data_IF_360548579118
#
_entry.id   IF_360548579118
#
_cell.length_a   1.000
_cell.length_b   1.000
_cell.length_c   1.000
_cell.angle_alpha   90.00
_cell.angle_beta   90.00
_cell.angle_gamma   90.00
#
_symmetry.space_group_name_H-M   'P 1'
#
loop_
_entity.id
_entity.type
_entity.pdbx_description
1 polymer ?
#
# COMPACT_ATOMS: atom_id res chain seq x y z
N UNK A 1 18.70 -55.27 63.11
CA UNK A 1 18.52 -55.61 61.93
C UNK A 1 17.66 -55.84 61.76
N UNK A 2 16.52 -55.13 60.83
CA UNK A 2 16.75 -53.77 60.01
C UNK A 2 15.14 -53.02 60.44
N UNK A 3 15.17 -52.01 60.66
CA UNK A 3 14.16 -51.20 60.40
C UNK A 3 13.28 -51.05 58.77
N UNK A 4 11.70 -50.54 59.11
CA UNK A 4 11.09 -50.31 58.25
C UNK A 4 11.16 -49.19 57.64
N UNK A 5 11.61 -48.13 56.64
CA UNK A 5 11.80 -47.17 56.01
C UNK A 5 10.44 -46.89 55.01
N UNK A 6 9.25 -46.34 55.68
CA UNK A 6 8.42 -45.28 54.81
C UNK A 6 9.12 -44.25 53.23
N UNK A 7 8.92 -44.09 52.37
CA UNK A 7 8.97 -43.07 51.68
C UNK A 7 8.04 -42.52 51.76
N UNK A 8 7.79 -41.26 52.19
CA UNK A 8 6.81 -40.15 52.07
C UNK A 8 7.23 -39.50 50.60
N UNK A 9 6.52 -39.06 49.75
CA UNK A 9 6.11 -38.71 48.71
C UNK A 9 5.97 -37.09 48.90
N UNK A 10 6.74 -36.30 48.67
CA UNK A 10 6.48 -34.84 48.96
C UNK A 10 5.97 -34.07 47.60
N UNK A 11 4.88 -33.75 47.26
CA UNK A 11 4.59 -33.67 46.23
C UNK A 11 4.86 -31.95 46.54
N UNK A 12 5.90 -31.46 45.87
CA UNK A 12 6.31 -29.69 45.73
C UNK A 12 5.32 -29.41 44.64
N UNK A 13 3.95 -28.78 44.66
CA UNK A 13 2.99 -28.37 43.15
C UNK A 13 4.01 -26.90 43.40
N UNK A 14 4.98 -26.72 42.44
CA UNK A 14 5.01 -25.31 41.42
C UNK A 14 3.74 -24.71 41.14
N UNK A 15 3.22 -24.39 41.85
CA UNK A 15 1.75 -23.28 41.89
C UNK A 15 2.96 -21.90 40.69
N UNK A 16 3.46 -22.31 39.68
CA UNK A 16 3.38 -21.06 38.59
C UNK A 16 1.70 -20.76 38.25
N UNK A 17 1.42 -19.85 39.35
CA UNK A 17 0.07 -18.31 38.76
C UNK A 17 1.05 -17.82 37.47
N UNK A 18 0.79 -18.68 37.03
CA UNK A 18 0.73 -17.90 35.29
C UNK A 18 -0.18 -16.41 35.72
N UNK A 19 0.18 -15.52 36.12
CA UNK A 19 -0.30 -14.23 35.54
C UNK A 19 -0.69 -13.90 34.11
N UNK A 20 -1.92 -14.60 33.86
CA UNK A 20 -2.55 -14.48 32.69
C UNK A 20 -2.82 -12.49 32.26
N UNK A 21 -2.15 -11.94 31.57
CA UNK A 21 -2.33 -10.55 31.53
C UNK A 21 -3.80 -10.34 31.00
N UNK A 22 -4.88 -10.30 31.91
CA UNK A 22 -6.38 -10.19 31.20
C UNK A 22 -5.88 -9.11 30.17
N UNK A 23 -6.57 -9.20 28.76
CA UNK A 23 -6.53 -8.56 27.43
C UNK A 23 -7.39 -7.44 27.88
N UNK A 24 -8.24 -8.10 28.10
CA UNK A 24 -9.21 -7.02 29.33
C UNK A 24 -9.61 -7.42 30.81
N UNK A 25 -10.75 -6.71 31.08
CA UNK A 25 -11.58 -6.72 32.85
C UNK A 25 -11.60 -7.80 32.83
N UNK A 26 -10.94 -7.90 34.21
CA UNK A 26 -11.07 -9.20 35.33
C UNK A 26 -12.79 -9.52 35.26
N UNK A 27 -13.36 -10.32 34.81
CA UNK A 27 -14.77 -10.93 34.97
C UNK A 27 -15.39 -11.36 36.39
N UNK A 28 -14.17 -12.06 37.02
CA UNK A 28 -14.43 -12.36 38.53
C UNK A 28 -14.35 -10.77 39.38
N UNK A 29 -14.29 -9.83 38.89
CA UNK A 29 -14.04 -8.89 39.71
C UNK A 29 -15.14 -7.13 39.26
N UNK A 30 -16.29 -8.10 38.38
CA UNK A 30 -17.56 -7.60 38.40
C UNK A 30 -18.18 -6.57 39.08
N UNK A 31 -18.21 -5.79 39.04
CA UNK A 31 -18.89 -4.44 40.30
C UNK A 31 -20.01 -4.30 39.94
N UNK A 32 -20.43 -3.64 38.66
CA UNK A 32 -21.91 -3.49 38.47
C UNK A 32 -22.45 -4.20 37.52
N UNK A 33 -24.03 -3.72 36.80
CA UNK A 33 -24.68 -3.83 35.96
C UNK A 33 -24.12 -3.92 34.61
N UNK A 34 -23.16 -3.11 34.25
CA UNK A 34 -22.46 -3.22 33.07
C UNK A 34 -21.93 -4.32 33.00
N UNK A 35 -20.71 -4.00 33.92
CA UNK A 35 -19.24 -4.81 34.00
C UNK A 35 -19.97 -6.46 33.95
N UNK A 36 -21.20 -6.67 34.71
CA UNK A 36 -21.93 -8.15 34.41
C UNK A 36 -22.39 -8.47 32.84
N UNK A 37 -22.87 -7.34 32.02
CA UNK A 37 -23.45 -7.61 30.94
C UNK A 37 -22.26 -7.72 30.00
N UNK A 38 -21.20 -6.72 30.04
CA UNK A 38 -19.76 -6.80 29.51
C UNK A 38 -19.14 -8.25 29.02
N UNK A 39 -19.04 -8.97 30.60
CA UNK A 39 -18.72 -10.32 30.78
C UNK A 39 -19.58 -11.52 30.24
N UNK A 40 -21.27 -11.21 30.29
CA UNK A 40 -21.92 -11.88 29.91
C UNK A 40 -22.21 -12.18 28.20
N UNK A 41 -21.31 -10.73 27.85
CA UNK A 41 -21.72 -10.62 26.18
C UNK A 41 -20.39 -10.71 25.14
N UNK A 42 -20.21 -11.74 24.97
CA UNK A 42 -18.68 -12.27 24.02
C UNK A 42 -17.92 -11.42 23.46
N UNK A 43 -19.12 -10.28 22.40
CA UNK A 43 -18.82 -9.24 21.75
C UNK A 43 -18.02 -7.99 22.48
N UNK A 44 -18.99 -7.74 23.67
CA UNK A 44 -18.55 -6.68 24.18
C UNK A 44 -16.92 -6.71 25.05
N UNK A 45 -16.95 -8.07 25.79
CA UNK A 45 -15.82 -8.73 25.97
C UNK A 45 -14.65 -8.42 25.32
N UNK A 46 -14.70 -9.04 24.09
CA UNK A 46 -14.10 -8.96 22.67
C UNK A 46 -13.17 -7.25 22.51
N UNK A 47 -14.35 -6.49 22.47
CA UNK A 47 -14.02 -4.97 22.09
C UNK A 47 -13.66 -4.51 23.60
N UNK A 48 -13.95 -4.89 24.89
CA UNK A 48 -13.07 -4.31 26.42
C UNK A 48 -11.62 -4.96 26.23
N UNK A 49 -11.61 -5.74 25.78
CA UNK A 49 -9.92 -6.55 25.66
C UNK A 49 -9.35 -5.92 24.67
N UNK A 50 -9.66 -5.27 23.49
CA UNK A 50 -9.00 -5.16 22.65
C UNK A 50 -8.50 -3.12 23.23
N UNK A 51 -9.70 -2.60 23.64
CA UNK A 51 -9.33 -1.71 24.22
C UNK A 51 -8.09 -1.36 25.50
N UNK A 52 -8.17 -2.20 26.23
CA UNK A 52 -7.08 -2.89 27.66
C UNK A 52 -5.88 -2.75 26.77
N UNK A 53 -5.91 -3.07 25.72
CA UNK A 53 -4.63 -3.30 24.58
C UNK A 53 -3.97 -2.08 24.37
N UNK A 54 -5.01 -1.68 23.56
CA UNK A 54 -4.64 -0.22 23.02
C UNK A 54 -4.24 0.79 24.00
N UNK A 55 -5.44 0.90 25.09
CA UNK A 55 -4.99 1.97 26.44
C UNK A 55 -3.17 1.83 26.64
N UNK A 56 -3.12 0.58 27.28
CA UNK A 56 -2.13 0.16 27.91
C UNK A 56 -0.67 0.49 26.70
N UNK A 57 -0.65 0.65 26.04
CA UNK A 57 0.01 0.74 24.40
C UNK A 57 0.50 2.05 24.10
N UNK A 58 -0.95 3.22 24.35
CA UNK A 58 -0.38 4.24 24.31
C UNK A 58 0.07 4.80 25.61
N UNK A 59 -0.74 4.11 27.04
CA UNK A 59 0.32 4.38 28.04
C UNK A 59 1.70 4.47 28.58
N UNK A 60 2.01 3.49 27.58
CA UNK A 60 4.02 3.43 27.30
C UNK A 60 4.12 4.37 26.32
N UNK A 61 3.62 4.64 24.97
CA UNK A 61 4.07 5.49 24.33
C UNK A 61 4.14 7.03 24.61
N UNK A 62 3.05 7.24 26.20
CA UNK A 62 3.07 8.77 25.63
C UNK A 62 3.20 9.43 27.76
N UNK A 63 4.41 9.23 27.77
CA UNK A 63 4.82 9.37 28.88
C UNK A 63 4.20 10.80 29.68
N UNK A 64 4.33 11.62 28.87
CA UNK A 64 4.10 12.91 29.24
C UNK A 64 2.55 13.62 29.63
N UNK A 65 1.46 12.68 28.94
CA UNK A 65 0.08 13.21 28.96
C UNK A 65 0.00 11.47 29.43
N UNK A 66 0.31 11.20 29.86
CA UNK A 66 -0.60 9.81 30.92
C UNK A 66 -1.68 10.06 31.94
N UNK A 67 -1.04 11.58 32.75
CA UNK A 67 -1.95 11.71 33.91
C UNK A 67 -3.21 12.53 32.94
N UNK A 68 -3.80 12.61 31.82
CA UNK A 68 -4.75 13.16 31.12
C UNK A 68 -5.17 11.96 30.66
N UNK A 69 -4.81 10.82 29.76
CA UNK A 69 -4.82 9.86 29.31
C UNK A 69 -5.96 9.00 30.65
N UNK A 70 -5.46 8.58 31.70
CA UNK A 70 -6.00 8.51 33.18
C UNK A 70 -7.51 8.87 33.19
N UNK A 71 -7.11 10.76 33.29
CA UNK A 71 -8.35 10.97 33.40
C UNK A 71 -9.47 10.66 32.50
N UNK A 72 -9.61 11.23 31.01
CA UNK A 72 -10.07 10.71 30.43
C UNK A 72 -10.51 9.81 30.20
N UNK A 73 -9.50 8.11 30.40
CA UNK A 73 -10.13 7.07 30.72
C UNK A 73 -11.15 6.97 31.92
N UNK A 74 -11.16 7.28 32.78
CA UNK A 74 -12.20 7.26 34.53
C UNK A 74 -13.58 8.14 33.43
N UNK A 75 -13.64 9.06 32.70
CA UNK A 75 -14.60 9.84 32.55
C UNK A 75 -15.42 8.73 31.24
N UNK A 76 -14.66 8.40 30.46
CA UNK A 76 -15.49 7.40 29.33
C UNK A 76 -15.98 6.51 30.20
N UNK A 77 -15.69 5.80 31.04
CA UNK A 77 -15.98 4.70 32.41
C UNK A 77 -17.13 5.12 32.92
N UNK A 78 -17.62 6.29 33.22
CA UNK A 78 -18.43 7.08 33.85
C UNK A 78 -19.33 6.72 32.53
N UNK A 79 -19.06 7.59 31.46
CA UNK A 79 -20.25 7.93 30.53
C UNK A 79 -20.70 6.63 30.11
N UNK A 80 -20.24 5.22 29.66
CA UNK A 80 -19.96 3.59 29.41
C UNK A 80 -21.21 3.42 30.36
N UNK A 81 -21.13 3.90 31.70
CA UNK A 81 -21.94 3.37 32.84
C UNK A 81 -23.09 3.92 32.62
N UNK A 82 -23.72 4.98 31.96
CA UNK A 82 -24.89 5.64 31.33
C UNK A 82 -25.57 4.53 30.68
N UNK A 83 -25.00 3.52 29.85
CA UNK A 83 -25.87 2.04 29.02
C UNK A 83 -26.63 1.83 30.12
N UNK A 84 -26.15 1.43 31.34
CA UNK A 84 -26.63 0.31 31.78
C UNK A 84 -26.54 -0.88 31.33
N UNK A 85 -27.18 -1.97 31.06
CA UNK A 85 -27.40 -3.28 30.23
C UNK A 85 -27.75 -2.85 28.51
N UNK A 86 -27.53 -2.18 28.35
CA UNK A 86 -27.61 -1.63 26.81
C UNK A 86 -27.03 -2.05 25.90
N UNK A 87 -26.79 -3.13 25.43
CA UNK A 87 -25.50 -3.45 24.83
C UNK A 87 -24.90 -2.76 23.34
N UNK A 88 -26.06 -2.39 22.73
CA UNK A 88 -25.59 -0.87 21.70
C UNK A 88 -25.34 -0.10 22.09
N UNK A 89 -25.78 0.43 23.21
CA UNK A 89 -25.23 1.28 23.49
C UNK A 89 -23.94 1.26 23.89
N UNK A 90 -23.71 0.47 24.82
CA UNK A 90 -22.34 0.03 25.16
C UNK A 90 -21.32 -0.62 23.94
N UNK A 91 -21.80 -1.15 22.88
CA UNK A 91 -21.06 -1.02 21.77
C UNK A 91 -20.36 -0.13 20.85
N UNK A 92 -21.38 0.96 20.96
CA UNK A 92 -20.99 2.39 20.29
C UNK A 92 -19.91 3.21 21.30
N UNK A 93 -20.18 2.94 22.66
CA UNK A 93 -18.97 3.58 23.58
C UNK A 93 -17.77 3.15 23.26
N UNK A 94 -17.72 1.53 23.51
CA UNK A 94 -16.61 0.59 23.19
C UNK A 94 -16.06 0.94 21.53
N UNK A 95 -16.66 1.14 20.88
CA UNK A 95 -15.98 1.62 19.46
C UNK A 95 -15.64 2.78 19.00
N UNK A 96 -16.59 4.05 19.41
CA UNK A 96 -16.00 5.25 19.62
C UNK A 96 -14.26 5.56 20.48
N UNK A 97 -14.34 4.98 21.62
CA UNK A 97 -13.32 4.64 22.49
C UNK A 97 -11.98 4.05 22.25
N UNK A 98 -12.49 3.31 21.16
CA UNK A 98 -10.89 2.38 20.28
C UNK A 98 -10.29 3.38 19.18
N UNK A 99 -11.34 3.97 18.70
CA UNK A 99 -11.43 4.61 17.72
C UNK A 99 -10.24 5.62 17.86
N UNK A 100 -10.78 6.19 19.48
CA UNK A 100 -10.37 7.71 19.83
C UNK A 100 -8.45 7.45 20.50
N UNK A 101 -8.46 6.46 20.92
CA UNK A 101 -7.41 5.72 21.69
C UNK A 101 -6.44 4.96 20.13
N UNK A 102 -7.15 4.81 19.59
CA UNK A 102 -5.80 4.36 18.18
C UNK A 102 -5.56 5.63 17.80
N UNK A 103 -6.01 6.64 17.26
CA UNK A 103 -5.89 7.64 16.87
C UNK A 103 -4.69 8.27 17.55
N UNK A 104 -4.53 8.35 18.91
CA UNK A 104 -4.06 9.13 19.97
C UNK A 104 -2.86 8.24 20.01
N UNK A 105 -2.67 6.70 20.03
CA UNK A 105 -1.50 5.78 20.10
C UNK A 105 -0.69 6.22 18.42
N UNK A 106 -1.31 6.31 17.18
CA UNK A 106 -0.77 6.29 15.76
C UNK A 106 -0.25 7.58 16.04
N UNK A 107 -0.65 8.69 16.49
CA UNK A 107 -0.49 10.25 16.45
C UNK A 107 1.27 9.99 17.93
N UNK A 108 1.13 9.51 18.94
CA UNK A 108 2.17 8.98 19.77
C UNK A 108 3.59 8.18 19.45
N UNK A 109 3.34 7.45 18.02
CA UNK A 109 3.91 6.58 18.28
C UNK A 109 4.79 6.77 16.62
N UNK A 110 3.77 7.72 16.02
CA UNK A 110 4.71 7.99 14.37
C UNK A 110 5.70 8.49 14.81
N UNK A 111 6.33 8.34 13.26
CA UNK A 111 7.50 8.76 13.14
C UNK A 111 7.41 9.93 12.40
N UNK A 112 8.52 10.34 12.91
CA UNK A 112 8.48 12.17 12.29
C UNK A 112 9.90 12.05 11.67
N UNK A 113 9.87 12.00 10.53
CA UNK A 113 11.87 12.42 9.70
C UNK A 113 11.90 13.22 9.94
N UNK A 114 13.67 13.23 10.38
CA UNK A 114 14.74 13.92 10.89
C UNK A 114 15.61 13.98 9.71
N UNK A 115 16.53 14.77 10.35
CA UNK A 115 17.61 15.40 9.33
C UNK A 115 18.22 14.47 8.72
N UNK A 116 18.16 13.01 8.89
CA UNK A 116 19.11 11.96 8.32
C UNK A 116 17.91 11.78 7.16
N UNK A 117 16.73 11.47 7.19
CA UNK A 117 15.80 11.52 6.24
C UNK A 117 15.44 12.73 5.21
N UNK A 118 15.68 13.61 5.49
CA UNK A 118 15.57 14.70 4.47
C UNK A 118 17.18 14.70 3.90
N UNK A 119 18.28 14.50 4.72
CA UNK A 119 19.67 13.98 3.68
C UNK A 119 19.72 12.86 2.84
N UNK A 120 18.80 12.06 3.09
CA UNK A 120 18.87 10.54 2.07
C UNK A 120 17.84 11.08 1.17
N UNK A 121 16.65 11.75 1.16
CA UNK A 121 16.48 12.53 0.15
C UNK A 121 16.75 13.55 -0.81
N UNK A 122 17.80 13.97 -0.31
CA UNK A 122 18.64 14.99 -0.99
C UNK A 122 19.81 14.13 -1.94
N UNK A 123 20.25 13.10 -1.22
CA UNK A 123 21.10 12.00 -1.69
C UNK A 123 20.35 11.45 -2.84
N UNK A 124 19.71 11.10 -2.95
CA UNK A 124 18.75 10.11 -4.27
C UNK A 124 18.25 11.20 -5.02
N UNK A 125 17.81 12.59 -4.96
CA UNK A 125 17.45 13.79 -5.78
C UNK A 125 19.16 13.88 -6.91
N UNK A 126 20.07 13.70 -6.06
CA UNK A 126 21.69 13.84 -6.55
C UNK A 126 21.26 12.80 -7.51
N UNK A 127 21.41 11.56 -6.76
CA UNK A 127 21.50 10.34 -7.53
C UNK A 127 21.10 10.20 -8.85
N UNK A 128 19.87 10.81 -9.12
CA UNK A 128 18.57 10.65 -10.22
C UNK A 128 19.42 11.24 -11.05
N UNK A 129 19.65 12.95 -10.60
CA UNK A 129 20.05 13.98 -11.65
C UNK A 129 21.13 14.24 -12.55
N UNK A 130 22.29 13.17 -11.38
CA UNK A 130 23.64 12.46 -12.19
C UNK A 130 23.02 11.19 -13.29
N UNK A 131 22.74 10.15 -12.63
CA UNK A 131 22.22 9.35 -13.46
C UNK A 131 21.55 9.18 -14.92
N UNK A 132 20.63 10.86 -15.29
CA UNK A 132 20.21 11.20 -16.12
C UNK A 132 20.88 11.74 -17.09
N UNK A 133 21.44 12.05 -16.83
CA UNK A 133 22.92 12.94 -17.55
C UNK A 133 23.86 11.35 -18.66
N UNK A 134 23.78 10.11 -18.36
CA UNK A 134 24.38 8.97 -18.85
C UNK A 134 22.95 8.18 -19.66
N UNK A 135 21.70 8.06 -18.88
CA UNK A 135 20.77 7.21 -19.08
C UNK A 135 19.43 8.06 -18.50
N UNK A 136 19.13 8.99 -19.23
CA UNK A 136 17.90 9.67 -18.74
C UNK A 136 16.73 8.87 -18.74
N UNK A 137 16.40 8.03 -19.74
CA UNK A 137 14.96 6.97 -19.27
C UNK A 137 15.36 6.05 -18.27
N UNK A 138 16.06 5.40 -17.31
CA UNK A 138 16.72 4.55 -16.45
C UNK A 138 17.69 5.42 -15.38
N UNK A 139 17.23 7.11 -15.12
CA UNK A 139 17.81 7.39 -14.15
C UNK A 139 17.44 6.92 -13.14
N UNK A 140 16.00 6.91 -12.68
CA UNK A 140 15.23 6.43 -11.31
C UNK A 140 15.68 4.83 -10.90
N UNK A 141 15.40 4.29 -11.90
CA UNK A 141 15.73 2.48 -11.90
C UNK A 141 17.27 2.11 -11.91
N UNK A 142 18.51 3.04 -12.25
CA UNK A 142 19.48 3.12 -12.15
C UNK A 142 19.58 3.76 -10.47
N UNK A 143 19.02 4.53 -9.90
CA UNK A 143 19.33 5.47 -8.88
C UNK A 143 18.83 4.22 -7.51
N UNK A 144 18.10 3.76 -7.87
CA UNK A 144 17.26 2.33 -6.76
C UNK A 144 18.13 1.29 -6.71
N UNK A 145 18.59 0.67 -8.05
CA UNK A 145 19.25 -0.72 -8.10
C UNK A 145 20.44 -0.76 -7.30
N UNK A 146 21.23 0.58 -7.70
CA UNK A 146 22.41 0.73 -6.53
C UNK A 146 22.47 1.04 -5.36
N UNK A 147 21.58 1.57 -4.98
CA UNK A 147 21.07 1.88 -3.27
C UNK A 147 20.32 0.47 -3.20
N UNK A 148 20.04 -0.57 -3.64
CA UNK A 148 19.57 -1.74 -3.31
C UNK A 148 20.31 -2.50 -2.01
N UNK A 149 19.43 -2.81 -0.82
CA UNK A 149 19.87 -3.58 0.36
C UNK A 149 20.80 -4.82 0.13
N UNK A 150 22.21 -4.61 0.41
CA UNK A 150 22.90 -6.04 0.49
C UNK A 150 22.60 -6.83 1.45
N UNK A 151 21.76 -6.92 2.31
CA UNK A 151 21.53 -7.97 3.12
C UNK A 151 21.56 -9.40 3.04
N UNK A 152 21.59 -10.84 3.22
CA UNK A 152 20.97 -11.56 3.39
C UNK A 152 19.14 -11.90 3.34
N UNK A 153 18.44 -11.65 2.20
CA UNK A 153 16.64 -11.97 2.42
C UNK A 153 16.91 -13.54 2.00
N UNK A 154 15.99 -14.06 2.98
CA UNK A 154 15.75 -15.72 2.80
C UNK A 154 13.92 -15.45 2.42
N UNK A 155 13.55 -16.17 0.99
CA UNK A 155 12.02 -15.77 1.57
C UNK A 155 11.25 -17.53 1.12
N UNK A 156 9.88 -17.36 1.93
CA UNK A 156 9.30 -18.36 1.62
C UNK A 156 7.98 -18.24 1.69
N UNK A 157 6.79 -19.15 1.59
CA UNK A 157 5.83 -19.12 1.47
C UNK A 157 5.00 -19.95 2.25
N UNK A 158 3.62 -19.57 2.42
CA UNK A 158 2.45 -19.78 3.40
C UNK A 158 2.52 -21.78 2.78
N UNK A 159 1.89 -22.55 3.61
CA UNK A 159 1.37 -24.21 3.28
C UNK A 159 -0.28 -23.91 3.02
N UNK A 160 0.14 -24.39 1.63
CA UNK A 160 -1.50 -23.84 0.92
C UNK A 160 -2.51 -24.78 1.92
N UNK A 161 -3.77 -24.33 1.93
CA UNK A 161 -4.90 -24.85 2.77
C UNK A 161 -5.46 -26.32 1.67
N UNK A 162 -5.90 -27.22 1.97
CA UNK A 162 -5.79 -28.56 1.34
C UNK A 162 -6.84 -28.28 0.71
N UNK A 163 -8.32 -27.83 0.90
CA UNK A 163 -9.69 -27.36 0.73
C UNK A 163 -9.76 -26.30 -0.18
N UNK A 164 -8.84 -25.46 -0.02
CA UNK A 164 -8.71 -24.01 -1.08
C UNK A 164 -7.37 -23.37 -1.13
N UNK A 165 -7.08 -23.40 -2.33
CA UNK A 165 -5.40 -23.11 -2.84
C UNK A 165 -5.34 -21.71 -2.75
N UNK A 166 -6.61 -21.10 -2.36
CA UNK A 166 -6.24 -19.65 -2.44
C UNK A 166 -5.87 -19.12 -1.18
N UNK A 167 -6.21 -19.83 -0.20
CA UNK A 167 -5.59 -19.67 1.29
C UNK A 167 -4.20 -20.59 1.43
N UNK A 168 -3.91 -19.54 2.22
CA UNK A 168 -2.20 -20.04 2.59
C UNK A 168 -2.08 -20.37 4.65
N UNK A 169 -1.52 -20.58 5.26
CA UNK A 169 -1.38 -20.78 6.64
C UNK A 169 0.33 -20.72 6.47
N UNK A 170 0.29 -20.33 7.88
CA UNK A 170 1.55 -19.96 8.68
C UNK A 170 2.76 -21.41 8.68
N UNK A 171 3.39 -21.42 7.85
CA UNK A 171 4.48 -22.86 7.79
C UNK A 171 4.03 -23.79 9.16
N UNK A 172 3.68 -24.99 8.98
CA UNK A 172 3.87 -25.86 9.33
C UNK A 172 5.14 -26.73 10.18
N UNK A 173 6.20 -26.35 9.34
CA UNK A 173 7.47 -26.91 9.02
C UNK A 173 8.84 -25.83 9.18
N UNK A 174 9.75 -25.74 9.69
CA UNK A 174 11.00 -25.15 9.06
C UNK A 174 11.37 -24.50 7.64
N UNK A 175 11.25 -23.26 7.39
CA UNK A 175 11.60 -23.37 5.89
C UNK A 175 13.34 -23.37 5.83
N UNK A 176 13.59 -23.85 4.65
CA UNK A 176 14.98 -23.77 3.90
C UNK A 176 15.47 -22.02 3.86
N UNK A 177 16.74 -22.20 4.63
CA UNK A 177 17.26 -21.08 5.17
C UNK A 177 17.04 -19.62 5.99
N UNK A 178 16.14 -20.74 7.08
CA UNK A 178 15.30 -20.30 8.18
C UNK A 178 16.35 -20.73 9.49
N UNK A 179 17.07 -19.99 10.26
CA UNK A 179 17.44 -20.50 11.61
C UNK A 179 16.31 -20.93 12.53
N UNK A 180 16.89 -22.00 13.19
CA UNK A 180 16.60 -22.26 14.80
C UNK A 180 15.84 -21.38 15.57
N UNK A 181 16.89 -20.35 15.51
CA UNK A 181 16.65 -19.35 16.49
C UNK A 181 15.23 -18.23 15.60
N UNK A 182 15.17 -17.77 14.65
CA UNK A 182 14.74 -17.21 14.18
C UNK A 182 12.90 -17.92 13.89
N UNK A 183 13.29 -19.12 13.58
CA UNK A 183 12.00 -20.36 13.60
C UNK A 183 11.65 -20.41 14.90
N UNK A 184 12.16 -20.63 16.17
CA UNK A 184 11.37 -20.00 17.40
C UNK A 184 10.72 -18.98 17.60
N UNK A 185 10.91 -18.03 17.01
CA UNK A 185 10.71 -16.50 17.18
C UNK A 185 9.39 -16.45 16.64
N UNK A 186 9.25 -17.07 15.06
CA UNK A 186 8.48 -16.75 14.19
C UNK A 186 7.35 -17.66 14.59
N UNK A 187 7.30 -19.00 15.25
CA UNK A 187 6.32 -19.54 15.68
C UNK A 187 5.94 -18.63 17.15
N UNK A 188 6.28 -17.91 17.76
CA UNK A 188 6.22 -17.58 18.91
C UNK A 188 5.13 -16.24 18.75
N UNK A 189 5.48 -15.79 17.37
CA UNK A 189 4.89 -14.53 17.40
C UNK A 189 3.02 -14.42 16.48
N UNK A 190 2.36 -15.05 16.59
CA UNK A 190 0.89 -15.47 16.49
C UNK A 190 0.90 -14.11 14.61
N UNK A 191 1.88 -15.02 14.02
CA UNK A 191 1.78 -14.69 13.05
C UNK A 191 0.63 -14.90 11.56
N UNK A 192 -0.19 -15.60 12.40
CA UNK A 192 -1.39 -16.36 11.42
C UNK A 192 -2.65 -15.95 10.92
N UNK A 193 -2.85 -14.23 11.20
CA UNK A 193 -4.16 -13.49 10.79
C UNK A 193 -4.02 -13.09 9.54
N UNK A 194 -2.42 -13.02 8.97
CA UNK A 194 -1.89 -12.15 7.75
C UNK A 194 -2.43 -13.72 6.24
N UNK A 195 -2.47 -14.70 6.80
CA UNK A 195 -2.61 -15.99 6.30
C UNK A 195 -3.72 -16.74 5.74
N UNK A 196 -4.98 -15.81 6.85
CA UNK A 196 -6.16 -16.66 7.10
C UNK A 196 -7.07 -15.55 5.61
N UNK A 197 -6.56 -14.42 5.22
CA UNK A 197 -7.13 -13.39 4.40
C UNK A 197 -6.40 -13.67 2.96
N UNK A 198 -5.49 -14.85 2.42
CA UNK A 198 -5.23 -14.67 1.00
C UNK A 198 -3.52 -15.25 1.13
N UNK A 199 -3.22 -15.18 -0.60
CA UNK A 199 -1.75 -16.10 -0.72
C UNK A 199 -0.82 -15.39 -0.05
N UNK A 200 0.32 -15.80 0.96
CA UNK A 200 1.02 -15.22 2.00
C UNK A 200 2.14 -15.90 1.85
N UNK A 201 3.42 -15.07 1.51
CA UNK A 201 4.77 -14.82 1.15
C UNK A 201 5.48 -13.87 2.37
N UNK A 202 6.51 -14.56 2.57
CA UNK A 202 7.32 -14.25 3.82
C UNK A 202 8.55 -13.62 3.33
N UNK A 203 9.72 -12.55 3.71
CA UNK A 203 10.76 -12.79 3.56
C UNK A 203 11.29 -12.81 4.56
N UNK A 204 12.52 -12.92 5.57
CA UNK A 204 13.63 -12.07 6.77
C UNK A 204 14.71 -11.36 5.98
N UNK A 205 14.81 -10.48 6.09
CA UNK A 205 15.92 -9.74 6.30
C UNK A 205 16.04 -8.40 6.95
N UNK A 206 17.56 -7.88 7.27
CA UNK A 206 17.35 -6.70 8.47
C UNK A 206 17.65 -5.53 7.30
N UNK A 207 16.37 -5.16 8.44
CA UNK A 207 15.46 -3.45 8.14
C UNK A 207 16.31 -2.63 8.89
N UNK A 208 17.12 -2.79 9.60
CA UNK A 208 17.60 -2.13 10.68
C UNK A 208 18.89 -1.99 10.72
N UNK A 209 19.37 -2.72 10.42
CA UNK A 209 21.38 -2.35 10.30
C UNK A 209 21.68 -3.46 11.82
N UNK A 210 20.86 -4.41 12.73
CA UNK A 210 21.20 -4.60 13.70
C UNK A 210 21.99 -5.94 13.53
N UNK A 211 22.30 -6.68 12.41
CA UNK A 211 22.43 -7.92 12.16
C UNK A 211 21.08 -8.97 12.90
N UNK A 212 19.80 -8.55 12.85
CA UNK A 212 19.06 -9.40 13.13
C UNK A 212 18.01 -9.31 11.66
N UNK A 213 17.53 -10.03 11.46
CA UNK A 213 16.66 -10.17 9.90
C UNK A 213 15.41 -9.31 10.94
N UNK A 214 14.70 -8.97 10.13
CA UNK A 214 13.05 -8.49 10.42
C UNK A 214 12.20 -9.40 9.38
N UNK A 215 10.86 -9.72 9.17
CA UNK A 215 10.15 -9.85 8.97
C UNK A 215 9.00 -9.17 7.85
N UNK A 216 9.30 -9.29 6.69
CA UNK A 216 8.19 -9.16 5.69
C UNK A 216 7.09 -10.05 5.32
N UNK A 217 5.79 -9.77 5.26
CA UNK A 217 4.51 -10.24 4.97
C UNK A 217 4.17 -9.80 4.04
N UNK A 218 3.99 -10.51 3.20
CA UNK A 218 3.02 -10.05 1.42
C UNK A 218 1.62 -10.87 2.03
N UNK A 219 0.75 -10.57 1.64
CA UNK A 219 -0.44 -11.16 1.68
C UNK A 219 -1.34 -10.77 0.26
N UNK A 220 -1.73 -11.28 -0.72
CA UNK A 220 -2.52 -11.10 -1.91
C UNK A 220 -3.94 -11.77 -1.70
N UNK A 221 -4.71 -10.59 -1.39
CA UNK A 221 -5.98 -10.82 -1.38
C UNK A 221 -6.72 -10.93 -2.74
N UNK A 222 -5.92 -10.55 -3.56
CA UNK A 222 -7.06 -10.50 -5.20
C UNK A 222 -7.59 -9.24 -5.26
N UNK A 223 -9.01 -10.00 -5.96
CA UNK A 223 -10.09 -9.28 -6.28
C UNK A 223 -10.06 -8.45 -7.20
N UNK A 224 -10.97 -7.67 -8.06
CA UNK A 224 -10.52 -7.19 -9.49
C UNK A 224 -9.79 -5.59 -9.75
N UNK A 225 -8.65 -5.86 -8.74
CA UNK A 225 -7.45 -4.93 -8.83
C UNK A 225 -6.14 -5.74 -8.32
N UNK A 226 -6.65 -7.11 -8.13
CA UNK A 226 -5.19 -8.19 -7.46
C UNK A 226 -4.46 -6.96 -6.72
N UNK A 227 -4.85 -6.62 -5.70
CA UNK A 227 -4.25 -6.16 -4.27
C UNK A 227 -3.04 -7.42 -3.60
N UNK A 228 -2.27 -6.69 -3.19
CA UNK A 228 -1.04 -7.09 -2.14
C UNK A 228 -0.85 -6.21 -1.15
N UNK A 229 -1.06 -6.75 -0.09
CA UNK A 229 -0.41 -5.55 1.39
C UNK A 229 0.66 -6.52 1.50
N UNK A 230 1.59 -5.28 2.26
CA UNK A 230 2.69 -5.77 2.40
C UNK A 230 2.89 -5.58 4.12
N UNK A 231 2.93 -6.25 5.19
CA UNK A 231 3.21 -5.90 6.49
C UNK A 231 5.00 -6.09 6.47
N UNK A 232 5.69 -5.41 7.76
CA UNK A 232 6.35 -5.41 8.17
C UNK A 232 6.63 -5.91 10.00
N UNK A 233 7.62 -6.49 10.65
CA UNK A 233 7.59 -7.03 11.89
C UNK A 233 8.98 -6.83 11.96
N UNK A 234 9.26 -6.06 13.03
CA UNK A 234 10.23 -5.74 13.65
C UNK A 234 10.69 -7.26 14.82
N UNK A 235 12.11 -7.63 14.74
CA UNK A 235 12.70 -8.81 15.56
C UNK A 235 12.90 -8.20 16.83
N UNK A 236 11.77 -8.81 18.02
CA UNK A 236 12.20 -8.40 19.19
C UNK A 236 12.34 -9.20 20.12
N UNK A 237 13.80 -9.52 20.70
CA UNK A 237 14.39 -10.25 21.32
C UNK A 237 13.65 -12.14 20.90
N UNK A 238 12.41 -12.56 21.19
CA UNK A 238 12.18 -14.30 21.25
C UNK A 238 11.01 -13.71 20.27
N UNK A 239 10.38 -12.45 19.78
CA UNK A 239 9.23 -11.84 18.97
C UNK A 239 9.51 -11.72 17.91
N UNK A 240 8.64 -11.74 16.96
CA UNK A 240 8.42 -10.32 15.94
C UNK A 240 7.43 -9.60 16.22
N UNK A 241 7.17 -8.49 16.01
CA UNK A 241 6.52 -7.25 16.65
C UNK A 241 5.82 -6.57 15.73
N UNK A 242 5.01 -6.44 15.19
CA UNK A 242 3.97 -5.19 13.86
C UNK A 242 4.58 -3.84 14.36
N UNK A 243 4.52 -3.22 13.25
CA UNK A 243 4.52 -1.44 13.70
C UNK A 243 3.28 -0.79 14.34
N UNK A 244 2.20 -1.26 13.85
CA UNK A 244 0.71 -1.46 14.62
C UNK A 244 0.22 -2.25 15.41
N UNK A 245 -0.72 -1.76 16.40
CA UNK A 245 -1.45 -2.37 16.79
C UNK A 245 -3.03 -2.70 16.30
N UNK A 246 -3.32 -1.66 14.90
CA UNK A 246 -4.36 -2.05 14.44
C UNK A 246 -4.43 -3.53 13.83
N UNK A 247 -5.64 -4.04 13.42
CA UNK A 247 -5.79 -5.18 12.76
C UNK A 247 -4.85 -4.89 11.40
N UNK A 248 -5.31 -3.50 10.75
CA UNK A 248 -5.04 -3.05 9.38
C UNK A 248 -3.58 -2.48 9.65
N UNK A 249 -2.24 -3.19 9.42
CA UNK A 249 -0.97 -2.57 9.41
C UNK A 249 -0.25 -2.49 8.36
N UNK A 250 -1.00 -2.98 7.22
CA UNK A 250 0.60 -2.71 5.90
C UNK A 250 1.57 -1.32 5.90
N UNK A 251 2.43 -1.71 5.70
CA UNK A 251 3.34 -0.65 5.05
C UNK A 251 3.34 0.24 3.91
N UNK A 252 2.39 -0.48 2.62
CA UNK A 252 1.79 -0.12 2.05
C UNK A 252 1.18 -1.64 1.22
N UNK A 253 0.27 -0.97 0.18
CA UNK A 253 -0.09 -2.20 -1.28
C UNK A 253 0.28 -1.44 -2.44
N UNK A 254 -0.05 -2.97 -3.12
CA UNK A 254 -0.18 -2.59 -4.98
C UNK A 254 -1.47 -3.24 -5.41
N UNK A 255 -1.55 -2.30 -6.83
CA UNK A 255 -2.55 -2.64 -7.29
C UNK A 255 -2.34 -2.93 -8.87
N UNK A 256 -2.46 -4.19 -9.15
CA UNK A 256 -1.84 -4.41 -10.36
C UNK A 256 -2.90 -4.27 -11.55
N UNK A 257 -3.82 -3.82 -11.18
CA UNK A 257 -4.97 -3.79 -12.54
C UNK A 257 -5.12 -1.69 -12.54
N UNK A 258 -5.18 -1.45 -11.32
CA UNK A 258 -5.15 -0.09 -11.45
C UNK A 258 -4.38 1.23 -10.60
N UNK A 259 -3.17 0.47 -11.11
CA UNK A 259 -1.84 1.72 -10.97
C UNK A 259 -0.56 0.96 -11.47
N UNK A 260 0.40 1.82 -11.08
CA UNK A 260 1.58 1.30 -11.52
C UNK A 260 2.61 1.50 -10.17
N UNK A 261 2.62 0.60 -9.23
CA UNK A 261 3.45 0.89 -8.31
C UNK A 261 4.42 -0.79 -7.81
N UNK A 262 5.52 -0.29 -7.37
CA UNK A 262 6.41 -0.80 -7.08
C UNK A 262 7.10 -0.35 -5.67
N UNK A 263 7.74 -1.56 -5.03
CA UNK A 263 8.57 -0.94 -4.05
C UNK A 263 10.43 -2.08 -4.62
N UNK A 264 11.13 -0.86 -4.19
CA UNK A 264 12.78 -1.28 -3.84
C UNK A 264 13.34 -0.98 -2.43
N UNK A 265 13.81 -1.80 -2.08
CA UNK A 265 14.51 -1.62 -0.30
C UNK A 265 15.75 -1.03 -0.84
N UNK A 266 15.71 -0.08 -0.27
CA UNK A 266 17.09 0.78 -0.33
C UNK A 266 18.12 0.94 0.97
N UNK A 267 19.16 1.85 0.74
CA UNK A 267 19.99 1.48 1.73
C UNK A 267 20.55 3.33 1.82
N UNK A 268 20.33 3.80 2.25
CA UNK A 268 20.59 5.90 2.18
C UNK A 268 21.01 5.85 3.87
N UNK A 269 21.94 6.58 4.08
CA UNK A 269 22.82 7.37 4.80
C UNK A 269 22.91 6.06 6.03
N UNK A 270 23.05 4.71 5.46
CA UNK A 270 22.77 3.60 7.27
C UNK A 270 21.70 3.53 7.70
N UNK A 271 20.43 4.24 6.75
CA UNK A 271 18.83 3.73 6.90
C UNK A 271 18.25 2.93 6.02
N UNK A 272 17.80 1.48 6.05
CA UNK A 272 17.07 1.18 5.14
C UNK A 272 15.38 1.56 4.84
N UNK A 273 15.20 1.89 3.67
CA UNK A 273 13.85 2.02 3.49
C UNK A 273 13.10 1.41 2.32
N UNK A 274 11.57 1.45 2.55
CA UNK A 274 10.81 0.75 1.55
C UNK A 274 10.84 1.89 0.53
N UNK A 275 11.55 2.03 -0.81
CA UNK A 275 11.46 3.09 -1.77
C UNK A 275 10.14 2.48 -2.64
N UNK A 276 8.87 3.18 -1.96
CA UNK A 276 7.54 2.46 -2.36
C UNK A 276 7.69 3.55 -3.76
N UNK A 277 6.54 3.02 -4.79
CA UNK A 277 6.91 3.81 -6.34
C UNK A 277 5.39 3.94 -6.17
N UNK A 278 4.91 5.05 -6.80
CA UNK A 278 3.44 4.94 -7.09
C UNK A 278 3.09 5.93 -7.81
N UNK A 279 3.16 5.30 -9.53
CA UNK A 279 3.42 6.21 -11.11
C UNK A 279 2.02 6.32 -11.30
N UNK A 280 2.08 7.93 -12.42
CA UNK A 280 0.47 8.10 -13.20
C UNK A 280 1.57 8.76 -14.40
N UNK A 281 0.48 8.89 -15.51
CA UNK A 281 1.22 9.08 -16.67
C UNK A 281 2.18 10.77 -16.23
N UNK A 282 3.38 10.47 -16.86
CA UNK A 282 3.93 11.89 -16.87
C UNK A 282 5.40 11.85 -15.34
N UNK A 283 4.43 10.99 -14.45
CA UNK A 283 5.01 11.27 -12.65
C UNK A 283 5.57 9.95 -12.01
N UNK A 284 6.51 9.89 -11.78
CA UNK A 284 6.59 9.34 -10.74
C UNK A 284 6.92 9.52 -9.02
N UNK A 285 6.09 8.92 -8.17
CA UNK A 285 5.86 9.35 -6.65
C UNK A 285 6.62 8.27 -6.14
N UNK A 286 8.19 8.42 -5.19
CA UNK A 286 8.77 7.77 -4.87
C UNK A 286 8.37 8.17 -3.45
N UNK A 287 7.57 7.50 -1.98
CA UNK A 287 7.95 7.45 -1.30
C UNK A 287 9.02 6.77 0.07
N UNK A 288 9.71 7.33 0.48
CA UNK A 288 10.88 6.82 1.34
C UNK A 288 10.56 6.37 2.91
N UNK A 289 9.77 5.21 2.79
CA UNK A 289 9.04 4.66 4.26
C UNK A 289 9.93 3.95 5.18
N UNK A 290 9.77 4.81 6.47
CA UNK A 290 10.35 3.42 7.12
C UNK A 290 9.71 2.40 7.19
N UNK A 291 11.07 1.24 6.91
CA UNK A 291 10.12 0.16 7.43
C UNK A 291 9.81 -0.81 8.45
N UNK A 292 10.17 -0.37 9.50
CA UNK A 292 9.43 -0.69 11.31
C UNK A 292 9.10 0.61 12.05
N UNK A 293 8.81 1.70 11.46
CA UNK A 293 7.80 2.57 11.96
C UNK A 293 6.69 2.82 11.56
N UNK A 294 5.69 3.84 12.37
CA UNK A 294 4.30 4.11 11.67
C UNK A 294 4.51 5.40 10.62
N UNK A 295 4.03 5.35 9.82
CA UNK A 295 5.06 6.28 8.78
C UNK A 295 3.07 7.78 8.87
N UNK A 296 3.77 8.34 8.92
CA UNK A 296 2.46 9.62 8.76
C UNK A 296 3.05 10.58 7.78
N UNK A 297 4.00 11.29 8.67
CA UNK A 297 5.15 12.34 7.14
C UNK A 297 6.33 11.52 6.89
N UNK A 298 6.32 11.44 5.17
CA UNK A 298 7.30 10.74 4.33
C UNK A 298 7.73 11.52 3.42
N UNK A 299 9.33 12.00 3.30
CA UNK A 299 9.69 12.01 2.38
C UNK A 299 10.03 11.39 1.29
N UNK A 300 8.86 12.65 0.15
CA UNK A 300 8.82 11.82 -1.03
C UNK A 300 9.45 12.90 -1.83
N UNK A 301 10.05 11.65 -2.93
CA UNK A 301 10.58 12.04 -3.87
C UNK A 301 9.21 12.16 -5.34
N UNK A 302 9.24 13.06 -6.34
CA UNK A 302 8.69 13.38 -7.17
C UNK A 302 9.47 13.47 -8.87
N UNK A 303 9.64 12.92 -9.71
CA UNK A 303 10.03 12.81 -11.39
C UNK A 303 8.92 13.17 -12.15
N UNK A 304 9.28 14.00 -13.01
CA UNK A 304 8.11 14.78 -13.58
C UNK A 304 9.02 14.22 -15.13
N UNK A 305 8.13 13.63 -16.09
CA UNK A 305 8.28 12.96 -17.11
C UNK A 305 7.78 14.04 -18.33
N UNK A 306 8.14 14.28 -19.46
CA UNK A 306 7.63 14.56 -20.81
C UNK A 306 7.57 13.01 -21.39
N UNK A 307 6.76 13.27 -22.53
CA UNK A 307 6.88 12.25 -23.99
C UNK A 307 7.23 12.06 -25.35
N UNK A 308 8.01 12.15 -25.81
CA UNK A 308 7.89 12.05 -27.39
C UNK A 308 6.81 10.67 -27.69
N UNK A 309 5.51 10.94 -27.97
CA UNK A 309 5.12 10.21 -28.65
C UNK A 309 4.83 10.02 -29.84
N UNK A 310 5.00 8.87 -30.56
CA UNK A 310 4.65 8.16 -31.93
C UNK A 310 4.15 7.06 -32.08
N UNK A 311 3.01 7.63 -32.87
CA UNK A 311 1.84 6.20 -33.84
C UNK A 311 2.83 5.23 -34.73
N UNK A 312 2.94 4.30 -34.46
CA UNK A 312 3.77 3.56 -35.61
C UNK A 312 3.31 2.61 -36.31
N UNK A 313 3.84 2.99 -37.91
CA UNK A 313 3.07 2.79 -39.10
C UNK A 313 2.58 0.89 -39.09
N UNK A 314 3.12 0.33 -38.66
CA UNK A 314 2.61 -1.08 -38.26
C UNK A 314 2.08 -1.43 -36.75
N UNK A 315 0.45 -1.66 -37.26
CA UNK A 315 -0.19 -1.89 -35.67
C UNK A 315 -0.48 -3.12 -35.50
N UNK A 316 -1.38 -3.85 -34.64
CA UNK A 316 -1.58 -4.91 -34.59
C UNK A 316 -3.44 -5.11 -34.24
N UNK A 317 -3.69 -6.30 -35.38
CA UNK A 317 -5.19 -5.99 -34.76
C UNK A 317 -5.91 -6.87 -33.28
N UNK A 318 -7.35 -6.75 -33.11
CA UNK A 318 -7.37 -7.29 -32.21
C UNK A 318 -7.12 -8.68 -31.40
N UNK A 319 -7.08 -9.31 -32.49
CA UNK A 319 -6.12 -10.94 -32.35
C UNK A 319 -5.34 -10.78 -31.94
N UNK A 320 -4.31 -9.64 -31.27
CA UNK A 320 -2.87 -9.80 -31.26
C UNK A 320 -1.82 -10.20 -31.72
N UNK A 321 -2.19 -11.11 -33.12
CA UNK A 321 -1.11 -11.75 -33.81
C UNK A 321 -1.17 -11.36 -35.31
N UNK A 322 -2.47 -10.46 -35.62
CA UNK A 322 -2.40 -10.10 -37.09
C UNK A 322 -1.61 -8.72 -36.79
N UNK A 323 -1.18 -8.31 -38.14
CA UNK A 323 -0.86 -7.18 -38.11
C UNK A 323 -1.34 -6.04 -39.35
N UNK A 324 -1.23 -4.29 -39.16
CA UNK A 324 -1.92 -4.17 -40.72
C UNK A 324 -1.00 -2.71 -40.68
N UNK A 325 -1.02 -2.39 -42.02
CA UNK A 325 0.06 -0.56 -41.96
C UNK A 325 -1.35 0.41 -42.07
N UNK A 326 -0.60 1.67 -41.23
CA UNK A 326 -1.38 2.76 -41.86
C UNK A 326 -1.33 3.36 -43.09
N UNK A 327 -2.03 3.84 -43.23
CA UNK A 327 -2.13 4.87 -44.29
C UNK A 327 -1.77 6.25 -44.38
N UNK A 328 -0.44 6.82 -45.26
CA UNK A 328 0.08 8.00 -44.47
C UNK A 328 -0.46 9.01 -44.24
N UNK A 329 -1.72 9.53 -44.66
CA UNK A 329 -1.96 10.52 -44.64
C UNK A 329 -2.93 9.85 -42.78
N UNK A 330 -3.59 8.81 -42.69
CA UNK A 330 -3.82 8.69 -41.44
C UNK A 330 -2.93 8.69 -39.95
N UNK A 331 -1.50 8.17 -40.60
CA UNK A 331 -0.63 8.20 -39.90
C UNK A 331 -0.29 9.42 -39.61
N UNK A 332 -0.32 10.63 -40.35
CA UNK A 332 0.24 11.78 -40.15
C UNK A 332 -1.09 12.32 -39.33
N UNK A 333 -2.06 12.45 -39.58
CA UNK A 333 -3.00 12.48 -38.77
C UNK A 333 -3.13 12.33 -37.65
N UNK A 334 -2.73 11.21 -36.69
CA UNK A 334 -2.92 10.72 -35.63
C UNK A 334 -1.35 10.97 -34.56
N UNK A 335 -0.39 10.97 -35.58
CA UNK A 335 1.12 11.77 -35.00
C UNK A 335 0.83 13.23 -34.69
N UNK A 336 0.31 14.21 -35.33
CA UNK A 336 0.07 15.59 -35.01
C UNK A 336 -0.85 15.30 -33.87
N UNK A 337 -2.07 14.52 -33.75
CA UNK A 337 -2.77 14.37 -32.52
C UNK A 337 -1.74 14.69 -31.23
N UNK A 338 -1.67 12.96 -31.28
CA UNK A 338 -0.07 12.50 -29.58
C UNK A 338 0.68 13.90 -29.78
N UNK A 339 0.98 14.38 -30.77
CA UNK A 339 2.14 15.97 -30.31
C UNK A 339 1.69 16.57 -29.52
N UNK A 340 -0.03 16.82 -29.52
CA UNK A 340 -0.24 18.11 -28.96
C UNK A 340 -0.73 17.98 -27.56
N UNK A 341 -0.54 16.55 -27.16
CA UNK A 341 -0.59 16.02 -25.58
C UNK A 341 -0.12 16.77 -24.72
N UNK A 342 1.91 16.75 -24.97
CA UNK A 342 1.85 17.51 -23.85
C UNK A 342 1.78 19.02 -23.88
N UNK A 343 1.17 19.70 -24.52
CA UNK A 343 0.43 20.95 -24.88
C UNK A 343 -0.60 21.14 -23.88
N UNK A 344 -1.29 20.10 -24.03
CA UNK A 344 -3.25 19.79 -23.33
C UNK A 344 -3.43 19.06 -21.84
N UNK A 345 -2.39 18.50 -21.79
CA UNK A 345 -2.19 17.53 -20.55
C UNK A 345 -3.12 18.31 -18.99
N UNK A 346 -4.04 17.82 -18.47
CA UNK A 346 -4.91 18.61 -17.04
C UNK A 346 -5.66 19.96 -17.08
N UNK A 347 -6.36 19.73 -18.07
CA UNK A 347 -7.57 20.95 -18.19
C UNK A 347 -8.45 20.23 -19.27
N UNK A 348 -9.86 20.18 -18.50
CA UNK A 348 -11.26 19.89 -19.45
C UNK A 348 -10.98 21.12 -20.16
N UNK A 349 -11.38 21.10 -21.63
CA UNK A 349 -11.26 22.02 -22.21
C UNK A 349 -12.81 22.64 -22.14
N UNK A 350 -12.99 23.69 -22.19
CA UNK A 350 -13.98 25.17 -22.27
C UNK A 350 -14.53 24.74 -23.63
N UNK A 351 -13.96 24.35 -24.34
CA UNK A 351 -14.12 24.27 -25.29
C UNK A 351 -14.63 23.28 -26.11
N UNK A 352 -15.64 22.70 -27.15
CA UNK A 352 -15.90 21.74 -27.68
C UNK A 352 -14.47 21.02 -28.79
N UNK A 353 -14.43 20.40 -28.63
CA UNK A 353 -12.72 19.18 -29.19
C UNK A 353 -13.51 19.56 -30.45
N UNK A 354 -14.29 18.61 -31.02
CA UNK A 354 -14.79 19.27 -32.81
C UNK A 354 -15.88 20.26 -32.77
N UNK A 355 -16.00 20.63 -33.80
CA UNK A 355 -17.10 21.42 -34.77
C UNK A 355 -18.76 21.13 -34.29
N UNK A 356 -19.46 21.47 -33.36
CA UNK A 356 -20.80 21.02 -32.69
C UNK A 356 -22.27 21.22 -34.22
N UNK A 357 -22.55 21.04 -34.47
CA UNK A 357 -23.79 21.02 -35.79
C UNK A 357 -24.71 21.92 -35.19
N UNK A 358 -25.00 22.81 -35.83
CA UNK A 358 -26.41 23.83 -35.94
C UNK A 358 -27.53 22.45 -34.85
N UNK A 359 -27.60 21.54 -35.16
CA UNK A 359 -28.97 20.85 -35.08
C UNK A 359 -29.60 21.05 -33.27
N UNK A 360 -27.74 20.57 -32.75
CA UNK A 360 -27.61 20.77 -31.17
C UNK A 360 -27.93 19.26 -30.30
N UNK A 361 -27.88 18.47 -31.54
CA UNK A 361 -28.18 16.89 -30.76
C UNK A 361 -26.45 16.58 -30.39
N UNK A 362 -26.49 15.73 -29.19
CA UNK A 362 -25.24 15.45 -28.60
C UNK A 362 -24.38 16.16 -28.15
N UNK A 363 -24.38 17.54 -27.86
CA UNK A 363 -23.77 19.01 -27.61
C UNK A 363 -22.32 18.61 -26.55
N UNK A 364 -22.66 17.40 -25.30
CA UNK A 364 -22.36 16.88 -25.06
C UNK A 364 -21.08 16.08 -25.08
N UNK A 365 -21.28 15.25 -25.80
CA UNK A 365 -20.83 14.67 -26.97
C UNK A 365 -19.20 15.22 -27.43
N UNK A 366 -19.42 16.35 -27.78
CA UNK A 366 -18.14 16.67 -28.41
C UNK A 366 -16.99 17.41 -27.19
N UNK A 367 -17.55 17.26 -25.97
CA UNK A 367 -16.17 17.76 -25.38
C UNK A 367 -15.53 16.96 -24.59
N UNK A 368 -15.81 15.64 -24.38
CA UNK A 368 -14.95 14.66 -23.96
C UNK A 368 -15.12 12.94 -24.43
N UNK A 369 -14.22 12.31 -24.52
CA UNK A 369 -14.41 10.89 -25.11
C UNK A 369 -15.09 10.11 -24.08
N UNK A 370 -15.57 10.54 -22.89
CA UNK A 370 -15.90 10.05 -22.11
C UNK A 370 -15.17 9.33 -20.63
N UNK A 371 -15.83 8.57 -19.31
CA UNK A 371 -15.12 8.11 -18.54
C UNK A 371 -14.16 7.05 -18.88
N UNK A 372 -13.17 7.03 -17.86
CA UNK A 372 -12.47 5.70 -18.33
C UNK A 372 -12.64 4.34 -17.04
N UNK A 373 -12.22 3.28 -17.64
CA UNK A 373 -12.25 2.05 -16.32
C UNK A 373 -11.28 2.45 -15.89
N UNK A 374 -11.52 1.93 -14.71
CA UNK A 374 -10.38 1.95 -13.26
C UNK A 374 -9.13 1.30 -13.81
N UNK A 375 -9.05 0.30 -14.29
CA UNK A 375 -7.58 -0.21 -14.97
C UNK A 375 -6.89 0.24 -15.82
N UNK A 376 -7.08 2.02 -16.39
CA UNK A 376 -6.50 2.66 -17.39
C UNK A 376 -6.26 4.16 -16.77
N UNK A 377 -5.57 4.39 -17.64
CA UNK A 377 -5.79 6.19 -16.99
C UNK A 377 -6.08 6.68 -18.46
N UNK A 378 -7.18 7.64 -18.22
CA UNK A 378 -7.12 8.63 -18.84
C UNK A 378 -6.10 10.53 -19.08
N UNK A 379 -5.04 9.60 -19.90
CA UNK A 379 -4.00 10.99 -19.86
C UNK A 379 -5.05 12.29 -20.58
N UNK A 380 -5.55 12.28 -21.44
CA UNK A 380 -6.07 13.22 -22.73
C UNK A 380 -7.43 12.94 -23.30
N UNK A 381 -8.07 14.05 -23.45
CA UNK A 381 -9.16 14.07 -24.41
C UNK A 381 -8.70 14.31 -25.68
N UNK A 382 -8.37 14.61 -26.76
CA UNK A 382 -8.16 15.52 -27.97
C UNK A 382 -9.17 15.32 -29.18
N UNK A 383 -8.88 16.65 -30.05
CA UNK A 383 -9.57 16.57 -31.84
C UNK A 383 -8.30 15.79 -32.38
N UNK A 384 -8.77 14.65 -33.37
CA UNK A 384 -8.06 14.03 -34.43
C UNK A 384 -9.07 14.49 -35.77
N UNK A 385 -8.39 15.12 -36.45
CA UNK A 385 -8.67 15.35 -37.68
C UNK A 385 -8.01 14.02 -38.89
N UNK A 386 -9.17 13.41 -39.56
CA UNK A 386 -8.44 12.55 -40.44
C UNK A 386 -9.58 12.91 -41.99
N UNK A 387 -8.78 13.47 -43.06
CA UNK A 387 -9.20 14.04 -43.73
C UNK A 387 -10.21 15.41 -43.37
N UNK A 388 -11.80 15.69 -43.88
CA UNK A 388 -12.46 16.68 -43.28
C UNK A 388 -13.14 16.03 -42.07
N UNK A 389 -13.50 14.89 -41.46
CA UNK A 389 -14.03 14.29 -40.30
C UNK A 389 -13.13 14.72 -39.17
N UNK A 390 -14.05 15.43 -38.28
CA UNK A 390 -13.49 15.40 -36.66
C UNK A 390 -13.81 14.04 -35.67
N UNK A 391 -13.05 13.86 -34.81
CA UNK A 391 -12.86 12.38 -34.15
C UNK A 391 -12.49 13.16 -32.72
N UNK A 392 -13.27 12.88 -31.34
CA UNK A 392 -12.93 12.59 -30.83
C UNK A 392 -11.84 11.25 -29.90
N UNK A 393 -10.69 11.89 -29.84
CA UNK A 393 -9.77 10.96 -29.55
C UNK A 393 -9.07 11.34 -27.88
N UNK A 394 -9.11 9.77 -27.38
CA UNK A 394 -8.54 9.09 -26.08
C UNK A 394 -7.74 9.39 -25.96
N UNK A 395 -6.25 9.28 -25.38
CA UNK A 395 -5.16 8.80 -25.20
C UNK A 395 -5.32 8.31 -23.55
N UNK A 396 -5.12 7.25 -23.95
CA UNK A 396 -5.18 6.32 -22.39
C UNK A 396 -3.93 4.97 -22.45
N UNK A 397 -3.45 5.35 -20.91
CA UNK A 397 -1.98 4.27 -20.71
C UNK A 397 -2.77 3.94 -19.77
N UNK A 398 -1.42 3.12 -18.99
CA UNK A 398 -1.28 2.27 -18.04
C UNK A 398 -0.63 2.76 -16.96
N UNK A 399 -0.87 3.94 -16.30
CA UNK A 399 -0.12 4.56 -15.03
C UNK A 399 1.67 4.94 -15.35
N UNK A 400 1.84 4.98 -16.16
CA UNK A 400 3.26 5.65 -16.83
C UNK A 400 4.33 3.79 -16.93
N UNK A 401 3.40 2.99 -17.47
CA UNK A 401 4.30 1.52 -17.43
C UNK A 401 5.01 1.80 -18.68
N UNK A 402 6.20 1.31 -18.16
CA UNK A 402 7.51 1.59 -18.87
C UNK A 402 8.66 0.44 -19.32
N UNK A 403 8.76 0.33 -20.62
CA UNK A 403 9.32 -1.02 -20.40
C UNK A 403 11.02 -0.56 -21.47
N UNK A 404 12.18 -0.64 -21.53
CA UNK A 404 13.57 -0.86 -21.95
C UNK A 404 13.17 -1.10 -23.80
N UNK A 405 12.11 -1.83 -24.03
CA UNK A 405 12.02 -2.26 -25.74
C UNK A 405 11.26 -1.35 -26.26
N UNK A 406 10.21 -1.04 -25.52
CA UNK A 406 9.08 -0.39 -26.33
C UNK A 406 8.68 1.07 -25.77
N UNK A 407 9.74 1.44 -24.67
CA UNK A 407 8.89 2.42 -23.99
C UNK A 407 8.22 2.39 -23.10
N UNK A 408 7.11 3.31 -23.32
CA UNK A 408 5.62 3.98 -22.54
C UNK A 408 4.76 3.25 -23.76
N UNK A 409 3.87 2.48 -23.33
CA UNK A 409 2.64 2.09 -24.03
C UNK A 409 1.49 2.52 -23.82
N UNK A 410 0.59 3.27 -24.59
CA UNK A 410 -0.38 3.69 -24.56
C UNK A 410 -0.86 3.52 -25.56
N UNK A 411 -2.81 3.87 -25.54
CA UNK A 411 -3.82 3.86 -26.86
C UNK A 411 -4.40 4.94 -27.06
N UNK A 412 -4.85 5.02 -28.41
CA UNK A 412 -5.36 6.24 -28.61
C UNK A 412 -6.74 5.58 -29.40
N UNK A 413 -7.62 6.02 -28.43
CA UNK A 413 -8.86 5.39 -29.34
C UNK A 413 -9.73 6.65 -29.51
N UNK A 414 -10.75 6.40 -30.96
CA UNK A 414 -10.84 7.44 -31.81
C UNK A 414 -12.82 7.00 -31.74
N UNK A 415 -13.57 7.83 -31.62
CA UNK A 415 -14.55 7.84 -31.78
C UNK A 415 -15.50 9.11 -32.36
N UNK A 416 -16.43 8.35 -33.57
CA UNK A 416 -17.22 9.80 -34.07
C UNK A 416 -18.50 10.66 -32.67
N UNK A 417 -18.15 11.66 -32.67
CA UNK A 417 -18.84 12.98 -31.75
C UNK A 417 -20.56 12.12 -31.72
N UNK A 418 -21.43 11.81 -32.73
CA UNK A 418 -22.75 11.57 -32.86
C UNK A 418 -22.67 10.04 -32.86
N UNK A 419 -22.31 9.05 -32.63
CA UNK A 419 -22.07 7.75 -32.67
C UNK A 419 -20.45 6.87 -32.20
N UNK A 420 -20.85 6.23 -31.08
CA UNK A 420 -20.17 5.06 -30.80
C UNK A 420 -19.77 4.13 -32.17
N UNK A 421 -20.31 3.92 -32.63
CA UNK A 421 -20.26 2.85 -33.58
C UNK A 421 -19.10 3.07 -34.90
N UNK A 422 -18.21 2.20 -34.87
CA UNK A 422 -17.09 2.17 -35.54
C UNK A 422 -15.66 2.79 -34.66
N UNK A 423 -15.53 2.53 -33.54
CA UNK A 423 -14.99 3.19 -32.49
C UNK A 423 -13.22 2.48 -32.69
N UNK A 424 -12.43 3.13 -33.17
CA UNK A 424 -11.04 2.33 -33.49
C UNK A 424 -10.17 3.27 -32.06
N UNK A 425 -9.03 2.05 -32.48
CA UNK A 425 -7.86 2.08 -31.22
C UNK A 425 -6.58 1.79 -32.41
N UNK A 426 -5.43 2.85 -31.89
CA UNK A 426 -4.20 3.12 -32.45
C UNK A 426 -3.00 2.60 -30.79
N UNK A 427 -2.15 1.73 -31.63
CA UNK A 427 -1.02 1.86 -30.58
C UNK A 427 -0.14 3.16 -30.65
N UNK A 428 -0.29 3.56 -29.59
CA UNK A 428 0.79 4.95 -29.34
C UNK A 428 1.91 4.54 -28.23
N UNK A 429 3.55 4.34 -28.32
CA UNK A 429 4.51 4.22 -27.80
C UNK A 429 5.52 5.42 -27.43
N UNK A 430 6.21 5.94 -26.72
CA UNK A 430 6.38 7.03 -26.06
C UNK A 430 8.01 7.06 -25.55
N UNK A 431 8.93 7.65 -25.70
CA UNK A 431 9.94 8.14 -25.29
C UNK A 431 9.89 9.23 -24.22
N UNK A 432 10.51 8.61 -22.63
CA UNK A 432 10.28 9.52 -21.76
C UNK A 432 11.55 10.49 -21.24
N UNK A 433 11.24 11.81 -21.37
CA UNK A 433 12.72 12.85 -20.74
C UNK A 433 11.91 13.19 -19.39
N UNK A 434 13.17 13.20 -18.24
CA UNK A 434 12.93 13.81 -17.12
C UNK A 434 12.73 15.39 -17.47
N UNK A 435 11.69 15.91 -16.75
CA UNK A 435 11.63 17.41 -17.04
C UNK A 435 12.09 18.19 -15.55
N UNK A 436 11.42 17.33 -14.44
CA UNK A 436 12.04 17.78 -12.43
C UNK A 436 12.22 16.54 -12.48
N UNK A 437 13.26 16.83 -11.02
CA UNK A 437 13.51 15.90 -9.87
C UNK A 437 12.95 16.73 -8.48
N UNK A 438 11.34 16.65 -7.81
CA UNK A 438 11.36 17.43 -6.93
C UNK A 438 10.99 16.77 -5.47
N UNK A 439 11.14 16.98 -4.43
CA UNK A 439 11.34 16.76 -3.11
C UNK A 439 10.17 17.20 -2.44
N UNK A 440 9.37 16.63 -1.73
CA UNK A 440 8.89 17.29 -0.16
C UNK A 440 8.65 16.33 0.88
N UNK A 441 7.78 17.45 1.99
CA UNK A 441 7.67 15.91 3.08
C UNK A 441 5.97 16.37 2.97
N UNK A 442 5.19 15.13 3.28
CA UNK A 442 3.77 15.26 3.28
C UNK A 442 3.46 13.97 4.02
N UNK A 443 1.95 13.61 3.68
CA UNK A 443 1.56 12.24 3.96
C UNK A 443 1.64 11.28 2.54
N UNK A 444 1.62 9.84 2.36
CA UNK A 444 1.09 8.96 1.70
C UNK A 444 0.16 9.12 0.54
N UNK A 445 0.24 9.85 -0.41
CA UNK A 445 -1.30 9.51 -1.59
C UNK A 445 -1.08 8.18 -1.63
N UNK A 446 -1.55 7.19 -0.74
CA UNK A 446 -2.36 5.52 -0.59
C UNK A 446 -3.48 6.08 -2.08
N UNK A 447 -3.64 6.05 -3.12
CA UNK A 447 -4.97 6.19 -3.89
C UNK A 447 -6.17 5.24 -3.33
N UNK A 448 -6.94 6.37 -2.73
CA UNK A 448 -8.29 5.84 -2.19
C UNK A 448 -8.47 5.04 -3.37
N UNK A 449 -9.38 4.20 -3.36
CA UNK A 449 -9.55 3.00 -4.36
C UNK A 449 -10.27 3.82 -5.09
#
# INVERSE_FOLDING_TARGET
>A
MYIKGRYIASACALLFVQQAMAAGMDCTKAANAVENTVCANNQLYELDAQMGVVYRDLFKASAPTQAELKRTQRLWLKARNECAEDVSCLSQHYQERLQALRAQWQAAVAYQPDDLDEQALDDLQKRIQAASKDDPEFALDRALAALAVKTTAVGFHGDANEDDSSITYFPTAQPKGVTANEWRALTASRITDAAETGLTSYTLQDLNGDGQRDLIVNTYAGGTGLFTYVETWRRDGERFVKRSVEPESSLFYTNDRGANQSVDWISLRGKTYAAYRNSEYGADRIYLLNPLKINVQVPTMTIRYRYDLEVPVLQHKDDGNSTFELEPDLHRALNLAVAKVNETAAIPSKEPLCPIPATGAGENDYYSFGPAHYSIEKVADLPVFIGNDCYIGALIDWFGSYSEKNGLFAQLALRKPESDDGSRTYEVYGRRHITEVSTSMGKIELNEG
#
